data_IF_241356327405
#
_entry.id   IF_241356327405
#
_cell.length_a   1.000
_cell.length_b   1.000
_cell.length_c   1.000
_cell.angle_alpha   90.00
_cell.angle_beta   90.00
_cell.angle_gamma   90.00
#
_symmetry.space_group_name_H-M   'P 1'
#
loop_
_entity.id
_entity.type
_entity.pdbx_description
1 polymer ?
#
# COMPACT_ATOMS: atom_id res chain seq x y z
N UNK A 1 7.03 -26.25 7.76
CA UNK A 1 7.16 -24.58 6.77
C UNK A 1 7.99 -24.97 6.01
N UNK A 2 7.11 -24.70 4.85
CA UNK A 2 8.40 -24.15 3.49
C UNK A 2 9.14 -22.85 3.68
N UNK A 3 10.05 -23.03 3.16
CA UNK A 3 11.44 -22.02 2.81
C UNK A 3 10.79 -21.15 2.05
N UNK A 4 10.54 -19.71 2.87
CA UNK A 4 9.97 -18.84 2.30
C UNK A 4 10.82 -17.80 2.01
N UNK A 5 12.06 -18.59 1.37
CA UNK A 5 13.20 -17.21 0.65
C UNK A 5 13.32 -16.61 -0.63
N UNK A 6 12.27 -17.36 -1.63
CA UNK A 6 12.34 -17.11 -2.57
C UNK A 6 12.53 -15.66 -2.61
N UNK A 7 14.07 -15.32 -3.38
CA UNK A 7 14.44 -13.76 -3.33
C UNK A 7 12.92 -13.09 -3.85
N UNK A 8 13.13 -11.85 -3.36
CA UNK A 8 12.38 -10.97 -4.44
C UNK A 8 12.39 -11.21 -5.77
N UNK A 9 10.55 -11.02 -6.80
CA UNK A 9 11.09 -11.06 -8.50
C UNK A 9 11.37 -9.80 -8.58
N UNK A 10 11.97 -9.36 -9.69
CA UNK A 10 12.29 -7.87 -10.01
C UNK A 10 11.69 -6.99 -10.15
N UNK A 11 9.97 -7.56 -10.31
CA UNK A 11 8.58 -6.78 -10.72
C UNK A 11 8.18 -6.77 -9.29
N UNK A 12 8.48 -7.30 -8.13
CA UNK A 12 8.30 -7.03 -6.93
C UNK A 12 9.13 -5.90 -6.00
N UNK A 13 10.04 -5.88 -6.90
CA UNK A 13 11.60 -4.99 -6.44
C UNK A 13 11.56 -3.87 -6.97
N UNK A 14 10.99 -3.88 -8.56
CA UNK A 14 10.21 -2.50 -8.85
C UNK A 14 9.39 -1.61 -8.56
N UNK A 15 7.82 -2.37 -8.42
CA UNK A 15 6.62 -1.99 -7.77
C UNK A 15 7.10 -1.33 -6.46
N UNK A 16 8.07 -2.29 -5.35
CA UNK A 16 8.24 -1.26 -4.22
C UNK A 16 9.28 -0.11 -4.74
N UNK A 17 10.12 0.01 -5.21
CA UNK A 17 10.66 1.12 -5.59
C UNK A 17 9.76 2.34 -6.02
N UNK A 18 9.18 1.79 -7.41
CA UNK A 18 7.72 3.33 -7.29
C UNK A 18 6.89 3.11 -6.32
N UNK A 19 6.43 2.47 -5.59
CA UNK A 19 5.76 2.69 -4.83
C UNK A 19 5.70 3.81 -3.55
N UNK A 20 7.28 3.46 -2.92
CA UNK A 20 7.87 3.99 -2.10
C UNK A 20 8.76 5.52 -2.70
N UNK A 21 9.24 5.85 -3.95
CA UNK A 21 10.02 6.75 -4.25
C UNK A 21 8.91 7.99 -5.36
N UNK A 22 8.04 7.50 -5.93
CA UNK A 22 7.23 8.29 -6.71
C UNK A 22 5.32 8.21 -5.86
N UNK A 23 4.84 7.01 -5.50
CA UNK A 23 3.32 7.15 -5.59
C UNK A 23 3.31 7.96 -4.49
N UNK A 24 4.16 8.07 -3.19
CA UNK A 24 3.68 8.88 -2.12
C UNK A 24 3.27 10.65 -2.92
N UNK A 25 4.68 11.02 -3.72
CA UNK A 25 4.86 12.28 -4.10
C UNK A 25 3.68 12.72 -5.00
N UNK A 26 3.20 11.55 -5.87
CA UNK A 26 1.80 11.74 -6.62
C UNK A 26 0.62 11.61 -5.74
N UNK A 27 0.63 11.03 -4.20
CA UNK A 27 -0.85 10.70 -4.26
C UNK A 27 -1.03 12.33 -2.95
N UNK A 28 0.30 13.18 -2.63
CA UNK A 28 0.16 14.51 -1.69
C UNK A 28 -0.70 15.22 -2.62
N UNK A 29 -0.25 14.92 -4.17
CA UNK A 29 -0.68 16.19 -4.61
C UNK A 29 -2.44 15.76 -5.01
N UNK A 30 -2.88 14.76 -4.74
CA UNK A 30 -3.78 14.48 -4.74
C UNK A 30 -5.22 14.84 -3.66
N UNK A 31 -6.21 15.71 -3.98
CA UNK A 31 -6.70 16.43 -2.96
C UNK A 31 -7.82 15.47 -2.16
N UNK A 32 -8.05 14.36 -2.64
CA UNK A 32 -9.09 13.28 -2.15
C UNK A 32 -7.69 12.53 -1.29
N UNK A 33 -6.84 12.21 -1.31
CA UNK A 33 -6.30 11.45 -0.68
C UNK A 33 -5.67 12.04 0.38
N UNK A 34 -5.11 13.78 0.09
CA UNK A 34 -4.99 14.46 1.10
C UNK A 34 -6.18 14.85 2.38
N UNK A 35 -7.26 15.29 1.68
CA UNK A 35 -8.69 14.91 2.29
C UNK A 35 -8.88 13.81 3.13
N UNK A 36 -8.68 12.45 2.41
CA UNK A 36 -8.69 11.23 3.53
C UNK A 36 -7.75 10.95 4.78
N UNK A 37 -6.67 11.81 4.47
CA UNK A 37 -5.37 11.78 5.46
C UNK A 37 -5.87 12.74 6.74
N UNK A 38 -6.62 13.70 6.45
CA UNK A 38 -6.77 14.90 6.89
C UNK A 38 -7.81 13.96 8.22
N UNK A 39 -8.85 13.22 7.88
CA UNK A 39 -10.21 12.52 8.18
C UNK A 39 -9.41 11.46 9.09
N UNK A 40 -8.39 10.59 8.39
CA UNK A 40 -7.79 9.35 9.67
C UNK A 40 -7.38 10.28 10.95
N UNK A 41 -6.43 11.29 10.63
CA UNK A 41 -6.02 12.27 11.43
C UNK A 41 -6.90 12.88 12.87
N UNK A 42 -7.70 12.81 12.28
CA UNK A 42 -9.22 13.54 12.99
C UNK A 42 -9.67 11.94 13.74
N UNK A 43 -9.93 11.42 13.06
CA UNK A 43 -10.36 9.99 13.86
C UNK A 43 -9.31 9.34 14.84
N UNK A 44 -8.34 9.63 15.17
CA UNK A 44 -7.17 9.26 15.84
C UNK A 44 -7.25 9.86 17.31
N UNK A 45 -7.43 11.41 16.66
CA UNK A 45 -7.67 12.30 18.29
C UNK A 45 -9.00 11.83 18.74
N UNK A 46 -10.06 11.65 17.92
CA UNK A 46 -11.48 10.83 18.91
C UNK A 46 -11.26 9.69 19.67
N UNK A 47 -10.33 8.89 19.01
CA UNK A 47 -9.39 7.57 19.91
C UNK A 47 -8.65 7.97 20.89
N UNK A 48 -7.91 8.98 21.11
CA UNK A 48 -6.91 9.23 21.96
C UNK A 48 -7.73 9.73 23.10
N UNK A 49 -8.98 10.53 22.65
CA UNK A 49 -9.85 11.44 23.73
C UNK A 49 -11.37 10.18 23.96
N UNK A 50 -10.97 9.19 23.55
CA UNK A 50 -12.09 8.11 23.99
C UNK A 50 -12.17 7.75 25.19
N UNK A 51 -10.78 7.45 26.34
CA UNK A 51 -10.67 6.44 27.33
C UNK A 51 -11.05 5.38 27.11
N UNK A 52 -9.68 4.74 26.14
CA UNK A 52 -10.04 3.69 26.06
C UNK A 52 -8.64 2.61 27.18
N UNK A 53 -8.93 1.46 27.64
CA UNK A 53 -7.71 1.46 28.34
C UNK A 53 -6.39 0.72 27.07
N UNK A 54 -5.85 0.39 28.20
CA UNK A 54 -4.54 -0.07 27.62
C UNK A 54 -4.36 -1.52 26.51
N UNK A 55 -5.16 -2.01 26.86
CA UNK A 55 -5.55 -3.41 25.59
C UNK A 55 -6.44 -3.29 25.00
N UNK A 56 -6.98 -2.17 24.86
CA UNK A 56 -8.26 -1.97 23.91
C UNK A 56 -7.75 -1.24 22.84
N UNK A 57 -7.00 0.18 23.58
CA UNK A 57 -5.63 1.16 22.27
C UNK A 57 -5.07 -0.02 21.61
N UNK A 58 -3.90 -0.77 22.45
CA UNK A 58 -3.37 -2.22 21.58
C UNK A 58 -3.99 -2.79 21.07
N UNK A 59 -5.12 -3.37 20.80
CA UNK A 59 -5.89 -4.23 19.96
C UNK A 59 -6.36 -2.98 18.66
N UNK A 60 -6.81 -1.94 19.03
CA UNK A 60 -7.03 -0.97 18.04
C UNK A 60 -5.73 -0.44 17.06
N UNK A 61 -4.99 -0.42 17.79
CA UNK A 61 -3.98 -0.05 16.99
C UNK A 61 -3.09 -1.33 16.40
N UNK A 62 -3.05 -2.85 17.04
CA UNK A 62 -2.82 -4.16 16.22
C UNK A 62 -3.77 -4.45 14.69
N UNK A 63 -5.00 -3.94 14.87
CA UNK A 63 -6.07 -4.04 13.28
C UNK A 63 -5.78 -2.90 12.36
N UNK A 64 -5.13 -1.71 13.11
CA UNK A 64 -4.96 -0.64 11.84
C UNK A 64 -3.80 -1.13 11.19
N UNK A 65 -2.39 -1.60 12.04
CA UNK A 65 -1.46 -1.87 11.43
C UNK A 65 -1.43 -2.76 10.89
N UNK A 66 -2.80 -4.07 11.10
CA UNK A 66 -2.96 -5.44 9.67
C UNK A 66 -3.36 -4.94 8.39
N UNK A 67 -4.02 -3.44 8.80
CA UNK A 67 -4.77 -3.08 7.54
C UNK A 67 -3.89 -1.89 6.56
N UNK A 68 -3.09 -1.77 7.25
CA UNK A 68 -1.84 -0.86 6.71
C UNK A 68 -0.96 -2.06 6.11
N UNK A 69 -0.75 -2.82 6.74
CA UNK A 69 0.21 -3.58 5.94
C UNK A 69 -0.56 -4.67 4.41
N UNK A 70 -1.73 -4.73 5.14
CA UNK A 70 -2.60 -5.54 3.45
C UNK A 70 -2.55 -4.32 2.60
N UNK A 71 -3.13 -3.02 3.13
CA UNK A 71 -3.05 -1.76 1.88
C UNK A 71 -1.69 -2.09 0.99
N UNK A 72 -0.96 -2.14 1.90
CA UNK A 72 0.57 -2.09 1.03
C UNK A 72 1.33 -2.92 0.29
N UNK A 73 0.90 -4.59 1.00
CA UNK A 73 0.65 -5.48 -0.26
C UNK A 73 -0.24 -5.14 -1.19
N UNK A 74 -1.45 -4.63 -0.95
CA UNK A 74 -1.85 -4.50 -2.65
C UNK A 74 -1.52 -3.76 -3.22
N UNK A 75 -1.15 -2.51 -2.73
CA UNK A 75 -0.39 -1.95 -4.02
C UNK A 75 0.58 -2.61 -4.16
N UNK A 76 1.45 -3.21 -3.77
CA UNK A 76 3.01 -3.88 -4.51
C UNK A 76 2.12 -4.90 -5.14
N UNK A 77 0.91 -6.10 -5.44
CA UNK A 77 0.43 -6.85 -6.40
C UNK A 77 -0.25 -5.59 -7.64
N UNK A 78 -1.00 -4.82 -7.54
CA UNK A 78 -1.48 -3.61 -8.15
C UNK A 78 -0.81 -3.16 -8.80
N UNK A 79 1.06 -2.87 -8.68
CA UNK A 79 2.03 -2.45 -9.40
C UNK A 79 2.76 -3.83 -10.22
N UNK A 80 2.80 -4.32 -9.63
CA UNK A 80 3.47 -5.89 -10.27
C UNK A 80 2.60 -6.42 -11.39
N UNK A 81 1.54 -6.85 -11.03
CA UNK A 81 0.18 -6.76 -12.13
C UNK A 81 0.16 -5.69 -13.08
N UNK A 82 0.22 -4.31 -13.24
CA UNK A 82 -0.16 -3.35 -13.85
C UNK A 82 0.89 -3.61 -14.93
N UNK A 83 2.34 -3.68 -14.22
CA UNK A 83 3.24 -3.63 -15.11
C UNK A 83 3.62 -5.24 -16.10
N UNK A 84 3.24 -6.19 -15.75
CA UNK A 84 2.62 -7.43 -16.44
C UNK A 84 1.39 -7.43 -17.68
N UNK A 85 0.39 -6.41 -17.17
CA UNK A 85 -0.57 -5.96 -17.77
C UNK A 85 -0.37 -4.96 -19.34
N UNK A 86 0.86 -4.04 -18.64
CA UNK A 86 1.40 -3.24 -19.84
C UNK A 86 2.22 -3.90 -20.96
N UNK A 87 3.02 -5.05 -20.20
CA UNK A 87 3.63 -5.73 -21.48
C UNK A 87 2.85 -6.64 -22.37
N UNK A 88 1.77 -7.51 -21.58
CA UNK A 88 0.23 -7.60 -21.93
C UNK A 88 -0.57 -6.82 -23.40
N UNK A 89 -0.23 -5.71 -23.19
CA UNK A 89 -1.08 -5.04 -24.40
C UNK A 89 0.30 -4.28 -25.16
N UNK A 90 1.21 -3.96 -24.90
CA UNK A 90 2.38 -3.94 -25.88
C UNK A 90 2.38 -5.20 -26.49
N UNK A 91 2.89 -5.86 -26.54
CA UNK A 91 3.04 -7.49 -27.10
C UNK A 91 1.39 -7.37 -28.04
N UNK A 92 0.46 -7.45 -27.49
CA UNK A 92 -0.33 -7.71 -28.34
C UNK A 92 -1.12 -6.33 -29.73
N UNK A 93 -0.40 -5.35 -29.38
CA UNK A 93 -0.05 -4.15 -30.29
C UNK A 93 0.62 -4.61 -31.06
N UNK A 94 1.70 -5.39 -31.19
CA UNK A 94 3.46 -5.49 -32.04
C UNK A 94 4.17 -4.71 -31.53
N UNK A 95 4.27 -3.96 -30.65
CA UNK A 95 5.04 -2.92 -30.11
C UNK A 95 6.70 -3.82 -30.03
N UNK A 96 6.40 -4.50 -28.82
CA UNK A 96 7.63 -5.57 -28.50
C UNK A 96 7.16 -7.03 -28.55
N UNK A 97 8.05 -7.53 -28.31
CA UNK A 97 8.05 -9.36 -28.26
C UNK A 97 7.68 -10.06 -26.73
#
# INVERSE_FOLDING_TARGET
>A
MKDDTMGKDVFEMTAEYFINERLEDILMQDGKFTGLQKQIWEQMKRLEMSGMDMQQSLAVEGLVSLHIKNTDFYAIKAYEYGFRDCISVLRKLELIR
#
